data_IF_986838093745
#
_entry.id   IF_986838093745
#
_cell.length_a   1.000
_cell.length_b   1.000
_cell.length_c   1.000
_cell.angle_alpha   90.00
_cell.angle_beta   90.00
_cell.angle_gamma   90.00
#
_symmetry.space_group_name_H-M   'P 1'
#
loop_
_entity.id
_entity.type
_entity.pdbx_description
1 polymer ?
#
# COMPACT_ATOMS: atom_id res chain seq x y z
N UNK A 1 -12.37 11.46 14.34
CA UNK A 1 -11.73 10.34 13.87
C UNK A 1 -11.41 10.48 12.56
N UNK A 2 -9.69 10.07 12.63
CA UNK A 2 -9.25 9.94 11.05
C UNK A 2 -9.00 8.37 11.02
N UNK A 3 -10.05 7.61 10.68
CA UNK A 3 -10.17 6.39 10.18
C UNK A 3 -9.17 6.54 8.49
N UNK A 4 -8.12 6.26 8.32
CA UNK A 4 -7.14 5.27 7.25
C UNK A 4 -5.80 5.19 7.71
N UNK A 5 -5.54 3.83 7.51
CA UNK A 5 -4.44 3.41 6.59
C UNK A 5 -4.59 2.20 6.65
N UNK A 6 -5.60 1.78 4.89
CA UNK A 6 -5.56 0.68 4.04
C UNK A 6 -4.52 0.13 4.14
N UNK A 7 -3.65 -0.57 5.17
CA UNK A 7 -2.78 -1.38 4.41
C UNK A 7 -2.99 -2.79 3.98
N UNK A 8 -3.01 -2.78 2.86
CA UNK A 8 -2.91 -4.17 2.63
C UNK A 8 -4.03 -4.53 0.52
N UNK A 9 -4.28 -3.13 0.16
CA UNK A 9 -4.75 -3.04 -1.03
C UNK A 9 -3.76 -3.08 -2.21
N UNK A 10 -2.51 -2.44 -1.38
CA UNK A 10 -1.64 -2.42 -2.43
C UNK A 10 -0.47 -3.02 -2.98
N UNK A 11 0.11 -4.04 -2.39
CA UNK A 11 1.11 -4.74 -1.98
C UNK A 11 0.61 -6.32 -3.08
N UNK A 12 -0.25 -6.15 -3.37
CA UNK A 12 -1.59 -7.17 -4.18
C UNK A 12 -1.11 -7.67 -5.21
N UNK A 13 -0.20 -8.44 -5.76
CA UNK A 13 -0.03 -9.04 -6.97
C UNK A 13 0.49 -10.15 -6.28
N UNK A 14 1.15 -10.18 -4.86
CA UNK A 14 1.16 -11.31 -4.29
C UNK A 14 0.61 -11.92 -3.34
N UNK A 15 -0.18 -11.11 -2.30
CA UNK A 15 -1.18 -11.23 -1.28
C UNK A 15 -2.54 -11.36 -2.17
N UNK A 16 -3.00 -11.39 -3.23
CA UNK A 16 -4.10 -11.49 -3.72
C UNK A 16 -3.93 -12.97 -4.19
N UNK A 17 -5.07 -13.23 -3.98
CA UNK A 17 -5.04 -14.98 -4.58
C UNK A 17 -6.65 -14.71 -5.82
N UNK A 18 -6.66 -15.38 -6.60
CA UNK A 18 -7.70 -15.10 -7.92
C UNK A 18 -8.86 -15.81 -6.80
N UNK A 19 -10.16 -15.38 -7.35
CA UNK A 19 -11.65 -15.68 -7.17
C UNK A 19 -11.50 -16.81 -7.31
N UNK A 20 -12.14 -17.73 -6.66
CA UNK A 20 -12.59 -19.18 -7.43
C UNK A 20 -13.63 -19.65 -7.58
N UNK A 21 -14.01 -20.52 -8.90
CA UNK A 21 -14.92 -20.16 -9.72
C UNK A 21 -16.32 -21.06 -8.92
N UNK A 22 -16.65 -20.89 -7.43
CA UNK A 22 -17.51 -21.17 -6.53
C UNK A 22 -16.79 -21.04 -5.07
N UNK A 23 -17.77 -21.09 -4.21
CA UNK A 23 -17.87 -20.63 -2.55
C UNK A 23 -16.83 -20.88 -1.93
N UNK A 24 -16.82 -22.92 -2.60
CA UNK A 24 -15.99 -23.37 -1.36
C UNK A 24 -14.60 -23.27 -2.31
N UNK A 25 -14.64 -23.09 -3.62
CA UNK A 25 -12.77 -22.95 -4.12
C UNK A 25 -12.30 -21.67 -3.13
N UNK A 26 -12.97 -20.71 -3.35
CA UNK A 26 -13.13 -18.89 -2.50
C UNK A 26 -12.77 -19.15 -0.87
N UNK A 27 -13.19 -20.41 -0.44
CA UNK A 27 -12.87 -20.34 0.86
C UNK A 27 -11.08 -21.89 1.00
N UNK A 28 -11.17 -22.06 0.22
CA UNK A 28 -10.15 -22.88 0.09
C UNK A 28 -8.87 -21.78 -0.44
N UNK A 29 -9.00 -21.00 -1.09
CA UNK A 29 -7.89 -20.15 -1.45
C UNK A 29 -7.86 -18.70 -0.23
N UNK A 30 -8.59 -18.55 0.12
CA UNK A 30 -8.65 -17.53 1.58
C UNK A 30 -7.85 -18.19 2.60
N UNK A 31 -8.33 -19.67 2.78
CA UNK A 31 -7.39 -20.66 4.08
C UNK A 31 -5.91 -20.56 3.44
N UNK A 32 -5.57 -21.08 2.23
CA UNK A 32 -4.27 -21.00 1.31
C UNK A 32 -3.56 -19.71 1.95
N UNK A 33 -4.46 -18.40 1.29
CA UNK A 33 -3.59 -17.52 1.33
C UNK A 33 -3.32 -17.19 3.28
N UNK A 34 -4.16 -17.33 4.03
CA UNK A 34 -4.08 -17.04 5.31
C UNK A 34 -3.24 -18.19 6.32
N UNK A 35 -2.18 -18.95 5.41
CA UNK A 35 -1.33 -20.02 5.87
C UNK A 35 -0.25 -19.51 5.10
N UNK A 36 -0.14 -18.90 4.10
CA UNK A 36 1.33 -18.49 3.32
C UNK A 36 2.24 -17.47 4.63
N UNK A 37 2.97 -18.06 4.96
CA UNK A 37 3.91 -17.72 6.02
C UNK A 37 4.87 -16.12 5.60
N UNK A 38 5.26 -16.44 4.28
CA UNK A 38 5.51 -15.41 3.61
C UNK A 38 4.86 -14.30 3.73
N UNK A 39 3.46 -13.87 3.24
CA UNK A 39 2.70 -13.15 2.70
C UNK A 39 2.46 -12.58 4.23
N UNK A 40 1.84 -13.38 5.27
CA UNK A 40 1.52 -13.36 7.13
C UNK A 40 2.17 -12.24 7.20
N UNK A 41 4.10 -13.08 7.08
CA UNK A 41 5.19 -11.97 7.70
C UNK A 41 5.55 -10.44 6.81
N UNK A 42 5.48 -10.19 5.79
CA UNK A 42 5.14 -9.13 5.04
C UNK A 42 3.92 -7.99 5.27
N UNK A 43 2.91 -8.84 5.39
CA UNK A 43 1.86 -8.21 5.73
C UNK A 43 1.86 -7.54 7.36
N UNK A 44 2.02 -8.42 8.19
CA UNK A 44 2.51 -7.93 9.88
C UNK A 44 3.86 -7.15 9.55
N UNK A 45 4.91 -7.16 8.79
CA UNK A 45 5.19 -5.97 8.73
C UNK A 45 4.89 -4.20 8.07
N UNK A 46 3.72 -4.95 7.42
CA UNK A 46 2.89 -3.64 6.66
C UNK A 46 2.06 -3.05 7.78
N UNK A 47 1.33 -3.76 8.70
CA UNK A 47 0.37 -3.39 10.00
C UNK A 47 1.34 -2.35 10.83
N UNK A 48 3.06 -3.35 11.37
CA UNK A 48 3.39 -2.07 12.17
C UNK A 48 3.97 -1.28 11.74
N UNK A 49 4.49 -0.88 10.19
CA UNK A 49 4.59 0.05 9.65
C UNK A 49 3.28 1.55 9.44
N UNK A 50 2.06 0.94 9.62
CA UNK A 50 1.15 1.61 9.73
C UNK A 50 0.37 1.85 10.95
N UNK A 51 0.76 1.04 12.01
CA UNK A 51 0.84 1.81 13.17
C UNK A 51 1.88 2.69 13.60
N UNK A 52 2.92 2.94 13.05
CA UNK A 52 4.11 4.00 13.23
C UNK A 52 3.63 4.92 12.75
N UNK A 53 2.72 5.00 11.52
CA UNK A 53 2.86 6.37 11.02
C UNK A 53 1.39 6.81 11.69
N UNK A 54 0.47 6.15 12.23
CA UNK A 54 -0.96 6.74 12.56
C UNK A 54 -0.27 7.27 13.89
N UNK A 55 0.58 6.28 14.75
CA UNK A 55 0.92 6.81 15.88
C UNK A 55 1.25 7.75 16.33
N UNK A 56 2.66 8.35 15.48
CA UNK A 56 2.95 9.78 14.95
C UNK A 56 1.49 11.34 15.18
N UNK A 57 0.38 10.98 14.51
CA UNK A 57 -0.29 11.93 14.48
C UNK A 57 -1.53 11.44 15.25
N UNK A 58 -1.49 10.63 15.93
CA UNK A 58 -2.60 10.25 16.65
C UNK A 58 -2.50 10.80 18.26
N UNK A 59 -3.37 11.39 19.38
CA UNK A 59 -2.77 11.10 20.74
C UNK A 59 -2.52 9.63 21.52
N UNK A 60 -1.86 10.51 22.37
CA UNK A 60 -1.26 9.10 22.92
C UNK A 60 -2.62 8.08 23.64
N UNK A 61 -2.03 6.65 22.97
CA UNK A 61 -2.49 5.37 23.48
C UNK A 61 -3.79 5.33 22.70
N UNK A 62 -4.59 6.08 21.68
CA UNK A 62 -5.58 5.84 20.90
C UNK A 62 -5.29 4.93 20.11
N UNK A 63 -4.25 5.03 18.96
CA UNK A 63 -3.77 4.24 17.76
C UNK A 63 -4.17 2.55 18.44
N UNK A 64 -5.52 2.00 17.62
CA UNK A 64 -5.71 0.79 17.52
C UNK A 64 -5.62 -0.22 15.92
N UNK A 65 -5.21 -1.13 16.18
CA UNK A 65 -5.71 -1.98 14.87
C UNK A 65 -7.11 -2.35 14.69
N UNK A 66 -8.41 -2.25 14.17
CA UNK A 66 -10.08 -2.33 14.20
C UNK A 66 -9.74 -4.12 13.26
N UNK A 67 -9.31 -3.91 12.33
CA UNK A 67 -8.97 -5.44 11.53
C UNK A 67 -8.21 -5.84 11.27
N UNK A 68 -7.56 -6.81 11.21
CA UNK A 68 -6.36 -7.67 11.50
C UNK A 68 -6.23 -8.74 10.64
N UNK A 69 -5.62 -8.60 9.57
CA UNK A 69 -5.66 -9.64 8.59
C UNK A 69 -6.99 -10.43 7.93
N UNK A 70 -7.69 -9.29 7.68
CA UNK A 70 -9.68 -9.98 7.74
C UNK A 70 -9.15 -9.94 5.36
N UNK A 71 -9.72 -10.89 5.40
CA UNK A 71 -9.65 -11.35 4.03
C UNK A 71 -11.31 -10.30 2.92
N UNK A 72 -10.98 -9.47 2.57
CA UNK A 72 -11.79 -8.83 1.60
C UNK A 72 -11.97 -9.38 -0.06
N UNK A 73 -13.14 -9.48 -0.47
CA UNK A 73 -13.56 -10.16 -1.73
C UNK A 73 -13.45 -9.37 -2.54
N UNK A 74 -13.40 -9.14 -3.31
CA UNK A 74 -13.36 -8.52 -4.79
C UNK A 74 -14.22 -8.98 -5.94
N UNK A 75 -14.68 -8.19 -7.16
CA UNK A 75 -15.01 -9.17 -8.17
C UNK A 75 -14.13 -10.42 -8.84
N UNK A 76 -12.92 -9.69 -8.91
CA UNK A 76 -11.60 -10.66 -9.61
C UNK A 76 -10.52 -11.21 -8.41
N UNK A 77 -10.72 -10.50 -7.51
CA UNK A 77 -9.12 -10.98 -6.88
C UNK A 77 -9.71 -10.75 -5.33
N UNK A 78 -8.98 -11.81 -3.61
CA UNK A 78 -9.12 -11.49 -2.61
C UNK A 78 -7.61 -10.91 -1.93
N UNK A 79 -7.87 -10.00 -1.20
CA UNK A 79 -7.32 -9.52 -0.37
C UNK A 79 -6.79 -9.80 1.26
N UNK A 80 -6.00 -9.52 1.58
CA UNK A 80 -5.66 -9.34 2.95
C UNK A 80 -5.79 -8.02 3.22
N UNK A 81 -6.41 -7.76 4.21
CA UNK A 81 -6.65 -5.97 4.33
C UNK A 81 -6.43 -6.23 6.29
N UNK A 82 -5.62 -5.01 6.56
CA UNK A 82 -6.02 -4.67 8.05
C UNK A 82 -6.10 -3.55 8.28
N UNK A 83 -6.49 -2.65 9.52
CA UNK A 83 -6.95 -1.11 9.62
C UNK A 83 -6.47 -0.55 10.62
N UNK A 84 -5.53 0.18 10.74
CA UNK A 84 -4.98 1.03 11.70
C UNK A 84 -5.88 2.29 11.62
N UNK A 85 -6.51 2.46 12.96
CA UNK A 85 -7.09 4.01 13.22
C UNK A 85 -6.17 4.61 14.63
N UNK A 86 -6.53 5.93 14.82
CA UNK A 86 -6.00 6.83 16.03
C UNK A 86 -7.03 7.73 16.07
N UNK A 87 -6.87 8.58 17.19
CA UNK A 87 -7.72 9.58 17.64
C UNK A 87 -6.72 10.62 17.04
N UNK A 88 -6.93 12.16 15.93
CA UNK A 88 -5.85 13.30 15.76
C UNK A 88 -5.28 13.87 16.83
N UNK A 89 -4.03 13.97 16.81
CA UNK A 89 -4.06 15.09 17.76
C UNK A 89 -4.60 16.64 17.64
N UNK A 90 -4.79 17.19 18.74
CA UNK A 90 -4.90 18.77 18.37
C UNK A 90 -4.33 19.56 17.25
N UNK A 91 -4.65 20.58 16.51
CA UNK A 91 -3.50 21.58 16.45
C UNK A 91 -3.03 21.02 14.92
N UNK A 92 -3.24 19.72 14.13
CA UNK A 92 -2.71 19.54 13.18
C UNK A 92 -3.21 19.88 12.64
N UNK A 93 -2.68 20.18 10.74
CA UNK A 93 -3.53 20.35 9.83
C UNK A 93 -3.80 19.46 8.93
N UNK A 94 -4.31 19.28 7.88
CA UNK A 94 -4.07 18.28 7.04
C UNK A 94 -3.51 18.01 6.35
N UNK A 95 -2.34 19.17 5.78
CA UNK A 95 -1.60 19.23 5.08
C UNK A 95 -0.39 18.62 5.97
N UNK A 96 -0.06 18.53 7.23
CA UNK A 96 0.83 17.80 8.27
C UNK A 96 0.13 16.73 8.71
N UNK A 97 -0.89 16.36 8.49
CA UNK A 97 -1.33 14.91 8.75
C UNK A 97 -0.51 14.16 7.62
N UNK A 98 -0.99 14.60 6.20
CA UNK A 98 -0.65 13.94 4.72
C UNK A 98 1.10 14.04 5.01
N UNK A 99 1.84 14.84 5.17
CA UNK A 99 3.05 15.20 5.40
C UNK A 99 4.13 13.92 6.15
N UNK A 100 2.57 14.00 7.24
CA UNK A 100 3.73 12.48 8.15
C UNK A 100 3.60 10.86 7.72
N UNK A 101 2.48 10.80 7.14
CA UNK A 101 1.68 9.63 6.68
C UNK A 101 2.98 8.93 5.21
N UNK A 102 2.67 10.33 4.09
CA UNK A 102 3.48 10.03 3.16
C UNK A 102 4.84 10.19 2.93
N UNK A 103 5.29 9.14 2.22
CA UNK A 103 5.23 8.13 1.55
C UNK A 103 4.84 7.28 2.68
N UNK A 104 3.89 6.53 2.28
CA UNK A 104 3.41 5.16 3.32
C UNK A 104 5.00 4.05 2.97
N UNK A 105 4.84 3.48 4.29
CA UNK A 105 5.29 2.26 4.51
C UNK A 105 5.87 1.20 3.37
N UNK A 106 4.17 1.21 3.10
CA UNK A 106 4.35 0.03 1.52
C UNK A 106 4.80 0.34 0.34
N UNK A 107 5.28 1.36 -0.05
CA UNK A 107 6.12 2.23 -1.15
C UNK A 107 7.19 2.57 -0.43
N UNK A 108 7.77 2.54 0.31
CA UNK A 108 9.18 2.76 0.91
C UNK A 108 9.79 1.92 1.57
N UNK A 109 9.12 1.39 2.90
CA UNK A 109 10.05 -0.11 3.04
C UNK A 109 10.27 0.17 4.68
N UNK A 110 11.03 -0.43 5.43
CA UNK A 110 11.15 -0.65 6.98
C UNK A 110 12.77 -0.64 7.35
N UNK A 111 13.27 0.17 7.91
CA UNK A 111 13.11 1.53 8.48
C UNK A 111 12.68 2.24 7.54
N UNK A 112 11.48 3.08 7.99
CA UNK A 112 11.00 4.60 6.72
C UNK A 112 12.14 5.02 6.01
N UNK A 113 12.81 5.57 6.68
CA UNK A 113 13.83 7.13 6.68
C UNK A 113 15.10 6.39 5.73
N UNK A 114 15.36 4.88 6.58
CA UNK A 114 16.55 4.60 5.64
C UNK A 114 16.48 3.77 4.44
N UNK A 115 14.93 3.28 4.31
CA UNK A 115 14.39 2.93 3.36
C UNK A 115 14.24 3.68 2.21
N UNK A 116 13.74 4.93 2.13
CA UNK A 116 13.48 5.52 1.55
C UNK A 116 15.29 6.89 0.96
N UNK A 117 16.25 6.65 2.26
CA UNK A 117 17.94 6.88 1.76
C UNK A 117 18.07 6.17 0.44
N UNK A 118 17.79 4.97 0.49
CA UNK A 118 18.46 3.95 -0.19
C UNK A 118 17.96 3.65 -2.02
N UNK A 119 16.32 3.98 -1.81
CA UNK A 119 16.00 4.57 -2.79
C UNK A 119 16.37 5.43 -3.48
N UNK A 120 16.89 6.91 -3.11
CA UNK A 120 17.21 7.48 -3.25
C UNK A 120 18.52 7.45 -4.06
N UNK A 121 19.69 6.47 -3.17
CA UNK A 121 21.17 6.53 -3.66
C UNK A 121 20.60 5.35 -4.63
N UNK A 122 19.47 4.19 -5.09
CA UNK A 122 19.86 3.72 -6.18
C UNK A 122 19.00 3.54 -7.27
N UNK A 123 17.90 4.78 -7.11
CA UNK A 123 17.22 5.28 -8.22
C UNK A 123 17.64 6.22 -8.52
N UNK A 124 17.75 6.59 -10.27
CA UNK A 124 18.75 7.71 -11.02
C UNK A 124 17.34 8.84 -11.07
N UNK A 125 16.36 8.56 -10.76
CA UNK A 125 15.11 9.09 -11.52
C UNK A 125 14.06 9.83 -10.51
N UNK A 126 13.11 11.09 -10.33
CA UNK A 126 12.48 11.45 -10.09
C UNK A 126 10.98 10.13 -10.35
N UNK A 127 10.94 10.28 -8.89
CA UNK A 127 9.28 9.23 -8.72
C UNK A 127 8.15 10.05 -9.27
N UNK A 128 8.26 11.41 -9.38
CA UNK A 128 7.08 12.32 -9.44
C UNK A 128 5.61 11.79 -8.68
N UNK A 129 4.89 11.75 -9.02
CA UNK A 129 3.64 10.80 -8.64
C UNK A 129 3.47 10.10 -8.07
N UNK A 130 4.35 9.08 -8.26
CA UNK A 130 4.66 7.58 -8.02
C UNK A 130 4.81 7.36 -5.99
N UNK A 131 4.04 6.68 -5.23
CA UNK A 131 4.58 6.57 -4.00
C UNK A 131 4.05 7.74 -3.21
N UNK A 132 3.35 8.55 -3.98
CA UNK A 132 2.97 9.89 -3.76
C UNK A 132 0.90 9.33 -2.91
N UNK A 133 0.38 10.76 -3.03
CA UNK A 133 -1.13 10.41 -2.65
C UNK A 133 -1.63 11.16 -3.43
N UNK A 134 -3.33 10.55 -4.07
CA UNK A 134 -3.89 11.67 -4.48
C UNK A 134 -5.50 11.81 -3.77
N UNK A 135 -6.00 12.85 -3.51
CA UNK A 135 -7.13 12.48 -2.76
C UNK A 135 -7.63 14.23 -2.81
N UNK A 136 -8.76 14.27 -1.86
CA UNK A 136 -9.35 15.65 -1.19
C UNK A 136 -9.02 16.28 0.01
N UNK A 137 -8.87 17.25 0.42
CA UNK A 137 -9.49 18.04 1.55
C UNK A 137 -10.89 18.82 1.35
N UNK A 138 -11.59 18.62 1.63
CA UNK A 138 -13.10 19.47 2.18
C UNK A 138 -12.84 20.32 3.24
N UNK A 139 -13.76 21.62 3.41
CA UNK A 139 -13.93 22.42 3.90
C UNK A 139 -14.05 22.46 5.45
N UNK A 140 -14.58 21.71 5.68
CA UNK A 140 -14.63 20.86 7.21
C UNK A 140 -13.30 19.99 7.68
N UNK A 141 -12.25 20.29 6.81
CA UNK A 141 -11.18 19.89 6.92
C UNK A 141 -11.24 17.98 7.09
N UNK A 142 -11.88 17.10 6.94
CA UNK A 142 -11.84 15.92 6.02
C UNK A 142 -10.60 16.11 5.01
N UNK A 143 -10.28 14.69 5.50
CA UNK A 143 -9.32 14.58 3.53
C UNK A 143 -9.53 12.68 3.45
N UNK A 144 -9.50 12.34 2.27
CA UNK A 144 -9.57 10.78 1.61
C UNK A 144 -7.79 11.28 0.80
N UNK A 145 -7.11 10.38 0.63
CA UNK A 145 -6.00 10.00 -0.15
C UNK A 145 -6.00 8.88 -0.05
N UNK A 146 -5.77 8.11 -1.40
CA UNK A 146 -5.30 7.09 -2.32
C UNK A 146 -3.70 6.82 -2.51
N UNK A 147 -3.03 6.15 -1.92
CA UNK A 147 -1.72 6.03 -2.45
C UNK A 147 -1.89 5.95 -4.01
N UNK A 148 -0.70 6.77 -4.37
CA UNK A 148 -0.70 7.35 -5.63
C UNK A 148 0.05 5.48 -6.05
N UNK A 149 -0.51 4.83 -7.00
CA UNK A 149 -0.20 3.53 -7.06
C UNK A 149 -0.83 3.27 -8.59
N UNK A 150 -0.08 1.92 -9.35
CA UNK A 150 -1.08 1.62 -10.24
C UNK A 150 -1.51 2.79 -11.30
N UNK A 151 -0.59 3.79 -10.96
CA UNK A 151 -1.61 5.09 -12.21
C UNK A 151 -0.49 5.46 -12.85
N UNK A 152 -1.27 5.95 -14.22
CA UNK A 152 -0.38 6.47 -15.46
C UNK A 152 -0.77 7.68 -15.80
N UNK A 153 0.84 8.84 -15.51
CA UNK A 153 0.53 9.75 -15.99
C UNK A 153 0.25 10.05 -17.34
N UNK A 154 -0.29 10.74 -17.95
CA UNK A 154 -0.25 11.12 -19.37
C UNK A 154 0.09 12.47 -19.51
N UNK A 155 0.76 13.10 -20.15
CA UNK A 155 0.76 14.38 -20.88
C UNK A 155 0.89 14.56 -22.78
N UNK A 156 0.71 15.65 -23.46
CA UNK A 156 0.85 15.84 -24.92
C UNK A 156 2.16 14.86 -25.64
N UNK A 157 3.01 14.75 -25.11
CA UNK A 157 4.36 13.85 -25.11
C UNK A 157 4.59 12.57 -25.04
N UNK A 158 4.37 12.19 -23.64
CA UNK A 158 4.61 10.36 -23.27
C UNK A 158 3.78 10.51 -22.23
N UNK A 159 3.63 9.09 -22.18
CA UNK A 159 3.21 8.28 -21.05
C UNK A 159 3.85 7.74 -19.95
N UNK A 160 3.62 7.93 -18.68
CA UNK A 160 4.73 7.68 -17.41
C UNK A 160 3.72 6.39 -16.53
N UNK A 161 4.20 5.58 -16.62
CA UNK A 161 4.29 4.64 -15.58
C UNK A 161 5.11 3.83 -14.46
N UNK A 162 5.00 3.99 -13.42
CA UNK A 162 5.80 3.54 -13.30
C UNK A 162 5.36 2.06 -11.69
N UNK A 163 6.17 1.46 -11.85
CA UNK A 163 5.83 0.22 -10.88
C UNK A 163 6.95 -0.34 -10.26
N UNK A 164 7.06 -0.88 -8.63
CA UNK A 164 7.76 -1.70 -7.89
C UNK A 164 7.20 -2.75 -7.35
N UNK A 165 8.13 -3.10 -6.41
CA UNK A 165 8.19 -4.76 -5.73
C UNK A 165 8.64 -4.62 -4.51
N UNK A 166 8.42 -5.12 -3.69
CA UNK A 166 9.24 -5.19 -2.02
C UNK A 166 10.17 -6.02 -2.24
N UNK A 167 11.45 -4.95 -1.60
CA UNK A 167 13.04 -6.08 -2.12
C UNK A 167 13.12 -6.91 -0.55
N UNK A 168 12.85 -7.88 -0.20
CA UNK A 168 13.73 -8.32 1.24
C UNK A 168 14.88 -9.42 0.98
N UNK A 169 15.42 -9.40 1.72
CA UNK A 169 16.61 -10.28 1.83
C UNK A 169 16.67 -12.14 1.35
N UNK A 170 15.33 -12.93 1.21
CA UNK A 170 15.04 -13.92 0.48
C UNK A 170 14.33 -13.37 -0.95
N UNK A 171 14.41 -12.60 -1.53
CA UNK A 171 14.09 -11.94 -2.73
C UNK A 171 14.71 -12.57 -3.74
N UNK A 172 14.23 -13.24 -4.99
CA UNK A 172 14.78 -13.22 -5.98
C UNK A 172 14.78 -12.36 -7.34
N UNK A 173 15.51 -12.09 -7.75
CA UNK A 173 15.73 -10.79 -8.22
C UNK A 173 14.62 -10.71 -10.03
N UNK A 174 14.76 -12.23 -10.69
CA UNK A 174 13.89 -12.55 -11.30
C UNK A 174 12.20 -12.59 -11.21
N UNK A 175 12.20 -13.15 -9.87
CA UNK A 175 10.95 -12.86 -9.69
C UNK A 175 10.00 -11.77 -9.16
N UNK A 176 11.17 -10.75 -8.70
CA UNK A 176 10.62 -9.18 -8.28
C UNK A 176 10.62 -8.71 -9.63
N UNK A 177 11.22 -8.84 -10.29
CA UNK A 177 11.32 -8.15 -12.03
C UNK A 177 9.77 -8.53 -12.49
N UNK A 178 9.73 -9.78 -13.08
CA UNK A 178 8.47 -10.59 -12.95
C UNK A 178 6.93 -9.53 -12.77
N UNK A 179 7.38 -9.33 -10.94
CA UNK A 179 6.37 -8.87 -10.19
C UNK A 179 5.89 -7.60 -10.60
N UNK A 180 7.14 -6.87 -10.71
CA UNK A 180 6.96 -5.47 -11.35
C UNK A 180 6.34 -5.42 -12.84
N UNK A 181 6.64 -6.24 -13.49
CA UNK A 181 5.93 -6.26 -15.34
C UNK A 181 4.81 -6.59 -15.03
N UNK A 182 4.11 -7.40 -13.93
CA UNK A 182 3.20 -7.80 -14.07
C UNK A 182 2.36 -6.95 -13.07
N UNK A 183 2.84 -5.77 -12.31
CA UNK A 183 1.88 -4.56 -11.82
C UNK A 183 2.01 -3.85 -12.78
N UNK A 184 2.48 -3.66 -13.77
CA UNK A 184 2.69 -2.83 -15.07
C UNK A 184 1.62 -2.78 -16.05
N UNK A 185 1.36 -4.50 -16.43
CA UNK A 185 0.93 -5.20 -17.30
C UNK A 185 -0.77 -4.12 -17.62
N UNK A 186 -1.47 -4.17 -16.53
CA UNK A 186 -2.84 -3.84 -16.67
C UNK A 186 -2.75 -2.09 -17.13
N UNK A 187 -1.96 -1.29 -16.95
CA UNK A 187 -1.65 -0.09 -17.80
C UNK A 187 -1.22 0.05 -18.52
N UNK A 188 -0.31 -1.18 -19.14
CA UNK A 188 0.44 -1.13 -20.80
C UNK A 188 -0.19 -1.53 -21.54
N UNK A 189 -1.72 -2.46 -21.58
CA UNK A 189 -2.99 -3.11 -22.23
C UNK A 189 -3.79 -1.99 -22.41
N UNK A 190 -4.12 -0.79 -21.83
CA UNK A 190 -4.94 0.21 -22.22
C UNK A 190 -3.97 1.70 -22.95
N UNK A 191 -2.25 1.42 -22.85
CA UNK A 191 -1.76 2.55 -24.10
C UNK A 191 -2.08 1.98 -25.10
N UNK A 192 -2.77 2.64 -25.99
CA UNK A 192 -2.76 2.51 -27.65
C UNK A 192 -1.72 2.02 -28.51
#
# INVERSE_FOLDING_TARGET
EIASCLVGSEMCIRDSTKRGANKDEDKKNSHALLKDEKEISEHSMLVDLGRNDIHRISKVGTSKITKLMEIEKYEHVMHIVSEVVGELKENLSPMSVIASLLPTGTVSGAPKLRAIQRIYEAYPFKRGIYSGGVGYINCNHNLDFALAIRTMLIDDKQVNIEAGCGVVYDSIPEKELEETKLKAKSLLEVTP
#
